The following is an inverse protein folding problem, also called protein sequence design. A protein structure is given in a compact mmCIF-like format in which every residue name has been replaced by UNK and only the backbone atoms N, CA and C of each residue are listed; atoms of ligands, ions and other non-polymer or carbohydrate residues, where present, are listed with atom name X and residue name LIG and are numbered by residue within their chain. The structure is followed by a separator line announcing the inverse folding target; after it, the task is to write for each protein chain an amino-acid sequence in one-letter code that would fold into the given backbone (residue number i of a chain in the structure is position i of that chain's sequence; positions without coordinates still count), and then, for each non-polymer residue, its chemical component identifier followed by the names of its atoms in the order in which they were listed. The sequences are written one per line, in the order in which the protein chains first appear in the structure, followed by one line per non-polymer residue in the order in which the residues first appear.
data_IF_266664589473
#
_entry.id   IF_266664589473
#
_cell.length_a   1.000
_cell.length_b   1.000
_cell.length_c   1.000
_cell.angle_alpha   90.00
_cell.angle_beta   90.00
_cell.angle_gamma   90.00
#
_symmetry.space_group_name_H-M   'P 1'
#
loop_
_entity.id
_entity.type
_entity.pdbx_description
1 polymer ?
#
# COMPACT_ATOMS: atom_id res chain seq x y z
N UNK A 1 7.83 -11.18 8.31
CA UNK A 1 8.66 -10.11 7.21
C UNK A 1 8.28 -8.44 7.57
N UNK A 2 8.91 -7.89 8.74
CA UNK A 2 8.52 -7.00 9.11
C UNK A 2 9.62 -5.47 8.16
N UNK A 3 10.85 -6.26 7.92
CA UNK A 3 11.67 -6.01 7.01
C UNK A 3 11.86 -6.11 5.43
N UNK A 4 10.67 -6.62 5.31
CA UNK A 4 10.49 -6.78 3.82
C UNK A 4 10.99 -8.83 3.32
N UNK A 5 11.21 -8.36 2.37
CA UNK A 5 11.67 -9.47 1.33
C UNK A 5 12.91 -9.46 0.80
N UNK A 6 13.46 -10.45 0.07
CA UNK A 6 14.34 -10.07 -1.05
C UNK A 6 14.31 -9.64 -2.27
N UNK A 7 12.77 -10.08 -2.72
CA UNK A 7 11.87 -9.57 -3.82
C UNK A 7 11.81 -7.79 -3.36
N UNK A 8 11.40 -7.23 -2.57
CA UNK A 8 11.13 -6.06 -2.31
C UNK A 8 12.41 -5.26 -1.77
N UNK A 9 13.44 -5.77 -2.01
CA UNK A 9 14.89 -4.84 -1.90
C UNK A 9 15.10 -4.79 -2.98
N UNK A 10 14.65 -5.76 -4.43
CA UNK A 10 14.49 -4.61 -5.30
C UNK A 10 13.86 -3.70 -6.45
N UNK A 11 13.18 -3.23 -5.77
CA UNK A 11 12.02 -2.15 -5.49
C UNK A 11 11.84 -1.11 -5.03
N UNK A 12 12.30 -1.52 -3.90
CA UNK A 12 12.30 -0.04 -2.14
C UNK A 12 14.23 -0.20 -1.49
N UNK A 13 14.57 1.02 -1.72
CA UNK A 13 15.80 1.41 -0.77
C UNK A 13 15.23 1.45 0.38
N UNK A 14 14.27 1.24 0.75
CA UNK A 14 13.84 0.72 2.52
C UNK A 14 13.02 -0.24 2.66
N UNK A 15 12.93 -1.04 4.34
CA UNK A 15 11.96 -2.08 4.32
C UNK A 15 10.57 -1.87 4.27
N UNK A 16 10.76 -2.95 3.33
CA UNK A 16 9.21 -2.86 3.02
C UNK A 16 8.36 -4.04 3.24
N UNK A 17 7.84 -4.21 4.28
CA UNK A 17 6.78 -4.89 4.87
C UNK A 17 5.53 -5.50 3.80
N UNK A 18 4.44 -5.99 3.84
CA UNK A 18 3.28 -5.97 2.88
C UNK A 18 2.34 -4.70 3.43
N UNK A 19 2.59 -4.61 5.05
CA UNK A 19 1.47 -3.59 5.60
C UNK A 19 2.20 -2.16 5.72
N UNK A 20 3.30 -1.63 5.86
CA UNK A 20 3.74 -0.62 5.07
C UNK A 20 3.55 -0.25 4.00
N UNK A 21 3.77 -1.65 2.69
CA UNK A 21 2.84 -1.22 1.45
C UNK A 21 1.87 -0.96 1.41
N UNK A 22 0.63 -1.68 1.72
CA UNK A 22 -1.16 -1.11 1.93
C UNK A 22 -1.03 0.23 2.65
N UNK A 23 -0.78 0.63 3.21
CA UNK A 23 0.01 2.02 4.13
C UNK A 23 0.10 3.44 3.20
N UNK A 24 1.17 3.07 2.55
CA UNK A 24 2.02 3.73 1.30
C UNK A 24 0.93 3.57 0.14
N UNK A 25 -0.15 2.41 -0.55
CA UNK A 25 -1.15 2.61 -1.19
C UNK A 25 -2.23 3.74 -0.65
N UNK A 26 -2.76 3.36 0.60
CA UNK A 26 -4.21 4.67 1.42
C UNK A 26 -3.62 5.94 0.67
N UNK A 27 -1.67 5.94 1.52
CA UNK A 27 -1.79 7.35 1.52
C UNK A 27 -1.55 7.75 -0.05
N UNK A 28 -1.13 7.35 -1.37
CA UNK A 28 -1.02 7.67 -2.36
C UNK A 28 -2.42 8.36 -2.87
N UNK A 29 -3.15 6.76 -2.46
CA UNK A 29 -4.57 7.35 -3.02
C UNK A 29 -5.06 8.36 -2.80
N UNK A 30 -5.24 8.74 -1.28
CA UNK A 30 -5.49 9.96 -0.93
C UNK A 30 -4.79 11.21 -1.63
N UNK A 31 -3.79 11.50 -2.11
CA UNK A 31 -2.94 12.42 -2.11
C UNK A 31 -3.56 12.01 -3.80
N UNK A 32 -3.34 11.54 -4.47
CA UNK A 32 -4.03 11.32 -5.69
C UNK A 32 -5.49 11.49 -5.94
N UNK A 33 -6.51 12.23 -4.92
CA UNK A 33 -8.02 11.85 -5.34
C UNK A 33 -8.18 10.76 -5.74
N UNK A 34 -7.93 9.94 -5.71
CA UNK A 34 -8.02 7.72 -5.97
C UNK A 34 -8.26 7.23 -5.52
N UNK A 35 -9.06 7.17 -4.02
CA UNK A 35 -9.29 6.19 -3.37
C UNK A 35 -10.45 5.74 -3.36
N UNK A 36 -11.38 5.51 -4.46
CA UNK A 36 -12.09 4.67 -4.74
C UNK A 36 -11.75 3.30 -5.43
N UNK A 37 -10.49 3.59 -6.35
CA UNK A 37 -9.93 2.13 -6.71
C UNK A 37 -9.33 1.43 -5.75
N UNK A 38 -8.89 1.77 -4.90
CA UNK A 38 -8.35 1.29 -3.56
C UNK A 38 -8.90 0.30 -2.56
N UNK A 39 -10.20 0.93 -2.42
CA UNK A 39 -11.32 0.51 -1.30
C UNK A 39 -12.57 0.01 -1.76
N UNK A 40 -12.83 -1.02 -1.04
CA UNK A 40 -14.47 -1.51 -1.55
C UNK A 40 -15.75 -1.41 -1.41
N UNK A 41 -15.91 -0.75 -2.21
CA UNK A 41 -18.01 -0.14 -2.30
C UNK A 41 -19.07 -0.95 -1.48
N UNK A 42 -18.59 -2.04 -1.34
CA UNK A 42 -19.90 -3.11 -0.81
C UNK A 42 -20.22 -2.74 0.86
N UNK A 43 -19.93 -1.75 1.06
CA UNK A 43 -20.50 -1.68 2.94
C UNK A 43 -21.36 -0.46 2.83
N UNK A 44 -21.84 0.63 1.76
CA UNK A 44 -23.03 1.32 1.62
C UNK A 44 -23.98 0.63 1.24
N UNK A 45 -24.50 -0.49 1.45
CA UNK A 45 -25.83 -1.47 0.97
C UNK A 45 -26.68 -1.04 2.62
#
# INVERSE_FOLDING_TARGET
FIDGSPYSYLNYSEPMSTGRRIARELKNALLSNSLRYVLDDSSVV
#
